data_IF_101266916222
#
_entry.id   IF_101266916222
#
_cell.length_a   1.000
_cell.length_b   1.000
_cell.length_c   1.000
_cell.angle_alpha   90.00
_cell.angle_beta   90.00
_cell.angle_gamma   90.00
#
_symmetry.space_group_name_H-M   'P 1'
#
loop_
_entity.id
_entity.type
_entity.pdbx_description
1 polymer ?
#
# COMPACT_ATOMS: atom_id res chain seq x y z
N UNK A 1 -2.20 30.94 14.95
CA UNK A 1 -2.96 30.65 15.93
C UNK A 1 -4.17 30.78 15.01
N UNK A 2 -4.95 29.60 14.45
CA UNK A 2 -6.35 29.19 13.54
C UNK A 2 -6.99 28.31 14.70
N UNK A 3 -7.54 28.18 15.47
CA UNK A 3 -8.21 26.80 16.16
C UNK A 3 -9.30 26.95 15.14
N UNK A 4 -9.28 25.15 14.24
CA UNK A 4 -10.05 24.53 13.20
C UNK A 4 -10.91 23.23 14.61
N UNK A 5 -12.04 23.58 15.32
CA UNK A 5 -12.53 22.60 15.33
C UNK A 5 -12.98 21.45 14.49
N UNK A 6 -12.89 19.84 15.63
CA UNK A 6 -13.21 19.29 14.69
C UNK A 6 -14.39 19.12 14.71
N UNK A 7 -15.20 18.80 13.05
CA UNK A 7 -16.83 19.12 13.00
C UNK A 7 -17.13 17.63 14.27
N UNK A 8 -18.56 17.49 15.10
CA UNK A 8 -18.80 16.99 16.44
C UNK A 8 -19.68 15.88 15.13
N UNK A 9 -20.67 14.76 15.57
CA UNK A 9 -21.09 13.55 15.17
C UNK A 9 -22.26 14.63 14.73
N UNK A 10 -23.11 15.10 13.27
CA UNK A 10 -23.94 15.48 12.44
C UNK A 10 -25.17 14.42 13.35
N UNK A 11 -26.27 14.85 13.85
CA UNK A 11 -27.31 14.17 13.48
C UNK A 11 -27.39 13.35 12.25
N UNK A 12 -28.09 12.12 12.11
CA UNK A 12 -28.90 11.46 11.55
C UNK A 12 -29.93 12.39 10.83
N UNK A 13 -30.04 12.85 9.48
CA UNK A 13 -31.30 13.31 8.68
C UNK A 13 -31.29 11.85 7.93
N UNK A 14 -32.70 11.70 7.69
CA UNK A 14 -32.54 10.59 6.53
C UNK A 14 -31.87 10.96 5.25
N UNK A 15 -31.00 10.04 4.54
CA UNK A 15 -30.24 10.13 3.52
C UNK A 15 -31.46 10.68 2.54
N UNK A 16 -30.58 11.65 1.67
CA UNK A 16 -30.85 11.94 0.29
C UNK A 16 -30.57 10.75 -0.58
N UNK A 17 -30.82 10.83 -1.60
CA UNK A 17 -31.02 10.55 -2.38
C UNK A 17 -29.58 9.14 -2.84
N UNK A 18 -28.73 10.54 -2.85
CA UNK A 18 -27.00 10.29 -3.10
C UNK A 18 -26.61 9.10 -1.47
N UNK A 19 -27.03 9.69 -0.80
CA UNK A 19 -26.66 8.57 0.92
C UNK A 19 -27.75 7.26 0.84
N UNK A 20 -28.44 7.22 0.08
CA UNK A 20 -29.18 6.06 -0.27
C UNK A 20 -28.26 5.16 -0.83
N UNK A 21 -27.91 5.79 -2.26
CA UNK A 21 -27.27 4.66 -3.19
C UNK A 21 -25.69 4.50 -2.61
N UNK A 22 -25.41 4.96 -2.03
CA UNK A 22 -24.15 5.09 -1.28
C UNK A 22 -24.62 3.47 -0.04
N UNK A 23 -25.41 3.61 0.73
CA UNK A 23 -25.56 2.65 1.68
C UNK A 23 -26.08 1.21 0.50
N UNK A 24 -26.78 1.48 -0.38
CA UNK A 24 -27.14 0.08 -1.56
C UNK A 24 -25.60 -0.41 -1.60
N UNK A 25 -24.79 0.78 -2.44
CA UNK A 25 -23.29 -0.27 -2.86
C UNK A 25 -22.87 -0.39 -1.64
N UNK A 26 -22.54 0.04 -0.49
CA UNK A 26 -22.17 -0.58 0.58
C UNK A 26 -22.17 -1.76 0.75
N UNK A 27 -24.04 -2.12 1.27
CA UNK A 27 -24.54 -3.33 1.80
C UNK A 27 -24.58 -4.47 0.13
N UNK A 28 -24.24 -4.06 -1.17
CA UNK A 28 -23.70 -4.71 -1.99
C UNK A 28 -22.35 -5.39 -1.84
N UNK A 29 -21.35 -4.34 -1.66
CA UNK A 29 -19.88 -4.89 -1.40
C UNK A 29 -19.85 -5.84 -0.37
N UNK A 30 -20.61 -5.70 0.74
CA UNK A 30 -20.06 -6.56 1.86
C UNK A 30 -20.59 -7.85 1.65
N UNK A 31 -22.56 -7.93 0.87
CA UNK A 31 -22.64 -9.39 0.29
C UNK A 31 -21.37 -9.54 -0.30
N UNK A 32 -21.04 -9.28 -1.42
CA UNK A 32 -20.00 -9.95 -2.03
C UNK A 32 -19.07 -10.27 -1.35
N UNK A 33 -18.44 -9.87 -0.39
CA UNK A 33 -17.08 -9.86 0.04
C UNK A 33 -17.53 -11.06 1.30
N UNK A 34 -19.15 -11.65 1.42
CA UNK A 34 -19.18 -12.20 2.64
C UNK A 34 -19.67 -13.48 1.75
N UNK A 35 -19.74 -13.73 0.59
CA UNK A 35 -20.19 -15.16 -0.26
C UNK A 35 -19.30 -16.31 0.10
N UNK A 36 -19.96 -17.29 0.08
CA UNK A 36 -19.27 -18.62 0.12
C UNK A 36 -18.12 -18.80 -0.87
N UNK A 37 -16.92 -19.78 -0.37
CA UNK A 37 -16.07 -19.96 -1.12
C UNK A 37 -16.48 -20.40 -2.56
N UNK A 38 -17.05 -21.69 -2.57
CA UNK A 38 -18.05 -22.29 -3.74
C UNK A 38 -18.73 -20.97 -4.62
N UNK A 39 -19.10 -19.95 -4.14
CA UNK A 39 -20.36 -19.42 -4.94
C UNK A 39 -19.03 -18.02 -5.53
N UNK A 40 -18.27 -17.74 -4.82
CA UNK A 40 -16.88 -16.73 -5.21
C UNK A 40 -15.75 -17.73 -6.37
N UNK A 41 -16.20 -19.25 -6.07
CA UNK A 41 -15.27 -19.86 -6.96
C UNK A 41 -15.47 -19.99 -8.58
N UNK A 42 -17.18 -20.54 -8.53
CA UNK A 42 -17.69 -20.05 -9.47
C UNK A 42 -18.03 -18.96 -10.36
N UNK A 43 -17.85 -17.67 -9.80
CA UNK A 43 -17.48 -16.66 -10.32
C UNK A 43 -16.35 -15.93 -10.54
N UNK A 44 -15.35 -16.31 -10.01
CA UNK A 44 -13.80 -15.82 -10.06
C UNK A 44 -13.00 -17.21 -10.44
N UNK A 45 -13.73 -18.33 -11.32
CA UNK A 45 -12.61 -19.52 -11.59
C UNK A 45 -11.15 -19.40 -11.58
N UNK A 46 -10.86 -18.32 -12.48
CA UNK A 46 -9.47 -18.23 -12.85
C UNK A 46 -9.06 -17.56 -11.55
N UNK A 47 -8.95 -16.75 -10.74
CA UNK A 47 -8.66 -15.27 -10.23
C UNK A 47 -8.94 -16.03 -8.87
N UNK A 48 -9.65 -17.14 -8.06
CA UNK A 48 -10.24 -17.41 -7.23
C UNK A 48 -9.40 -17.82 -6.17
N UNK A 49 -8.12 -17.87 -6.19
CA UNK A 49 -7.13 -18.23 -5.43
C UNK A 49 -6.28 -16.93 -4.88
N UNK A 50 -5.85 -16.08 -6.46
CA UNK A 50 -5.37 -14.58 -5.92
C UNK A 50 -6.83 -13.73 -4.69
N UNK A 51 -7.52 -13.82 -5.28
CA UNK A 51 -9.29 -13.31 -4.49
C UNK A 51 -8.63 -13.74 -2.96
N UNK A 52 -8.84 -15.30 -2.50
CA UNK A 52 -8.51 -16.14 -1.56
C UNK A 52 -7.77 -15.72 -0.60
N UNK A 53 -6.15 -15.85 -1.21
CA UNK A 53 -5.50 -15.90 -0.65
C UNK A 53 -5.11 -14.27 0.06
N UNK A 54 -5.72 -12.95 -0.32
CA UNK A 54 -5.42 -11.78 0.41
C UNK A 54 -7.12 -11.64 0.63
N UNK A 55 -7.95 -11.91 0.38
CA UNK A 55 -9.21 -11.13 1.28
C UNK A 55 -9.37 -12.25 2.18
N UNK A 56 -9.52 -13.63 2.46
CA UNK A 56 -9.61 -14.33 3.64
C UNK A 56 -9.49 -14.10 5.10
N UNK A 57 -8.84 -12.62 5.21
CA UNK A 57 -8.50 -11.85 6.66
C UNK A 57 -9.84 -10.94 6.38
N UNK A 58 -10.41 -10.16 5.46
CA UNK A 58 -11.31 -9.15 5.17
C UNK A 58 -12.58 -10.05 6.04
N UNK A 59 -12.93 -11.20 5.68
CA UNK A 59 -14.17 -11.83 5.55
C UNK A 59 -14.88 -12.38 6.83
N UNK A 60 -14.54 -11.53 7.72
CA UNK A 60 -15.50 -10.95 8.78
C UNK A 60 -16.60 -9.56 8.98
N UNK A 61 -17.85 -9.23 9.54
CA UNK A 61 -18.17 -8.21 9.66
C UNK A 61 -17.81 -6.94 10.45
N UNK A 62 -16.92 -6.61 11.50
CA UNK A 62 -16.07 -6.40 11.87
C UNK A 62 -14.80 -5.37 11.55
N UNK A 63 -14.52 -6.27 10.37
CA UNK A 63 -13.12 -6.39 9.25
C UNK A 63 -13.10 -5.48 8.11
N UNK A 64 -14.56 -6.08 7.53
CA UNK A 64 -15.55 -5.45 6.26
C UNK A 64 -15.74 -3.81 6.44
N UNK A 65 -16.28 -3.76 8.33
CA UNK A 65 -16.64 -2.24 9.10
C UNK A 65 -15.50 -1.36 8.89
N UNK A 66 -14.77 -1.72 9.20
CA UNK A 66 -13.12 -1.42 9.31
C UNK A 66 -12.36 -0.93 8.34
N UNK A 67 -12.97 -1.65 7.30
CA UNK A 67 -12.51 -0.81 6.06
C UNK A 67 -13.32 -0.39 5.57
N UNK A 68 -14.85 -0.34 5.77
CA UNK A 68 -15.45 1.00 4.85
C UNK A 68 -15.13 2.16 5.77
N UNK A 69 -15.07 2.09 6.89
CA UNK A 69 -14.74 3.37 7.53
C UNK A 69 -12.88 4.06 7.37
N UNK A 70 -12.33 2.58 6.71
CA UNK A 70 -10.78 3.73 6.25
C UNK A 70 -11.16 4.16 4.91
N UNK A 71 -11.79 3.45 4.01
CA UNK A 71 -12.24 4.08 3.02
C UNK A 71 -12.91 5.57 2.91
N UNK A 72 -13.76 5.51 4.02
CA UNK A 72 -14.58 7.07 3.83
C UNK A 72 -13.11 7.87 4.41
N UNK A 73 -12.42 7.90 5.40
CA UNK A 73 -11.28 8.50 5.49
C UNK A 73 -10.25 8.86 5.13
N UNK A 74 -9.89 7.98 3.67
CA UNK A 74 -9.32 8.26 2.24
C UNK A 74 -9.76 9.15 1.36
N UNK A 75 -11.52 9.03 1.39
CA UNK A 75 -11.78 9.82 0.55
C UNK A 75 -12.30 11.35 1.21
N UNK A 76 -12.28 11.24 2.44
CA UNK A 76 -12.21 12.77 3.46
C UNK A 76 -11.04 13.29 3.32
N UNK A 77 -9.76 12.60 3.71
CA UNK A 77 -8.72 12.83 3.21
C UNK A 77 -7.69 13.88 2.09
N UNK A 78 -8.56 12.93 0.98
CA UNK A 78 -8.38 13.12 -0.36
C UNK A 78 -8.96 14.67 -0.49
N UNK A 79 -10.26 14.91 0.22
CA UNK A 79 -11.24 15.64 -0.07
C UNK A 79 -11.75 15.76 -1.91
N UNK A 80 -12.36 14.24 -1.76
CA UNK A 80 -12.09 13.02 -3.14
C UNK A 80 -13.68 13.75 -3.56
N UNK A 81 -14.59 14.86 -3.32
CA UNK A 81 -16.04 14.53 -3.46
C UNK A 81 -16.08 15.22 -4.68
N UNK A 82 -16.97 14.55 -6.00
CA UNK A 82 -16.73 15.03 -7.03
C UNK A 82 -15.50 14.84 -8.31
N UNK A 83 -14.52 15.04 -7.67
CA UNK A 83 -12.81 14.88 -7.80
C UNK A 83 -12.97 13.66 -8.26
N UNK A 84 -11.78 13.81 -9.47
CA UNK A 84 -10.99 13.10 -10.19
C UNK A 84 -9.89 12.43 -9.18
N UNK A 85 -9.43 10.57 -9.14
CA UNK A 85 -8.69 10.33 -7.89
C UNK A 85 -7.85 8.89 -8.81
N UNK A 86 -7.14 8.43 -8.44
CA UNK A 86 -5.77 8.02 -8.93
C UNK A 86 -5.23 7.39 -7.60
N UNK A 87 -5.30 5.65 -7.48
CA UNK A 87 -4.80 5.13 -6.60
C UNK A 87 -3.64 4.50 -7.60
N UNK A 88 -2.42 4.63 -7.05
CA UNK A 88 -1.33 3.78 -7.02
C UNK A 88 -0.64 2.27 -6.53
N UNK A 89 -0.80 1.37 -7.10
CA UNK A 89 -0.73 0.35 -6.16
C UNK A 89 -1.64 -0.22 -5.59
N UNK A 90 -2.97 -0.32 -5.95
CA UNK A 90 -4.35 -0.34 -5.52
C UNK A 90 -4.46 -1.72 -5.02
N UNK A 91 -3.79 -2.87 -5.95
CA UNK A 91 -4.12 -4.54 -5.23
C UNK A 91 -5.44 -4.31 -6.00
N UNK A 92 -6.92 -4.90 -5.47
CA UNK A 92 -7.96 -5.20 -5.56
C UNK A 92 -8.73 -4.11 -5.92
N UNK A 93 -7.95 -2.62 -5.57
CA UNK A 93 -9.00 -1.24 -5.76
C UNK A 93 -9.97 -1.35 -4.78
N UNK A 94 -9.88 -2.12 -3.48
CA UNK A 94 -11.08 -2.20 -2.71
C UNK A 94 -11.53 -0.63 -1.49
N UNK A 95 -9.95 0.05 -1.10
CA UNK A 95 -9.66 1.30 -1.03
C UNK A 95 -10.49 2.19 -2.45
N UNK A 96 -10.20 1.92 -3.27
CA UNK A 96 -10.33 2.65 -4.71
C UNK A 96 -12.01 2.72 -4.95
N UNK A 97 -12.22 1.76 -4.96
CA UNK A 97 -14.07 0.86 -4.70
C UNK A 97 -14.57 1.98 -3.76
N UNK A 98 -14.45 2.23 -2.63
CA UNK A 98 -15.04 2.93 -1.62
C UNK A 98 -15.12 4.23 -1.63
N UNK A 99 -13.72 4.60 -1.96
CA UNK A 99 -13.65 6.02 -2.79
C UNK A 99 -14.50 6.38 -3.63
N UNK A 100 -14.78 5.33 -4.67
CA UNK A 100 -15.62 5.74 -5.68
C UNK A 100 -17.16 5.76 -5.35
N UNK A 101 -17.66 4.81 -4.55
CA UNK A 101 -19.07 4.66 -3.51
C UNK A 101 -19.06 5.84 -2.79
N UNK A 102 -18.09 6.56 -2.35
CA UNK A 102 -18.59 7.56 -1.35
C UNK A 102 -18.41 9.36 -2.40
N UNK A 103 -18.41 8.83 -3.33
CA UNK A 103 -18.99 9.98 -4.49
C UNK A 103 -17.59 11.15 -5.27
N UNK A 104 -16.81 10.21 -5.24
CA UNK A 104 -15.54 10.97 -6.44
C UNK A 104 -15.97 10.27 -7.83
N UNK A 105 -15.54 11.49 -8.63
CA UNK A 105 -16.41 11.71 -10.21
C UNK A 105 -15.73 11.07 -10.96
N UNK A 106 -14.56 10.31 -10.81
CA UNK A 106 -13.55 9.35 -11.43
C UNK A 106 -13.13 8.48 -10.68
N UNK A 107 -12.55 7.42 -10.26
CA UNK A 107 -11.67 6.95 -9.70
C UNK A 107 -10.28 6.11 -10.86
N UNK A 108 -9.64 5.71 -10.54
CA UNK A 108 -9.01 4.95 -11.30
C UNK A 108 -7.64 4.67 -11.01
N UNK A 109 -7.99 3.07 -10.47
CA UNK A 109 -6.93 2.21 -9.36
C UNK A 109 -5.78 1.74 -10.52
N UNK A 110 -4.35 1.61 -10.08
CA UNK A 110 -3.42 0.89 -11.08
C UNK A 110 -3.00 0.18 -10.33
N UNK A 111 -2.27 -1.59 -10.71
CA UNK A 111 -1.97 -1.97 -10.21
C UNK A 111 -0.82 -2.82 -10.87
N UNK A 112 0.36 -3.49 -10.81
CA UNK A 112 1.02 -4.42 -11.25
C UNK A 112 1.05 -5.67 -11.28
N UNK A 113 -0.13 -6.28 -10.60
CA UNK A 113 -0.61 -7.39 -10.41
C UNK A 113 -1.93 -7.87 -11.65
N UNK A 114 -2.21 -8.02 -12.63
CA UNK A 114 -2.96 -8.34 -14.13
C UNK A 114 -4.15 -9.04 -12.87
N UNK A 115 -3.63 -9.88 -12.32
CA UNK A 115 -4.86 -10.67 -11.83
C UNK A 115 -5.91 -10.03 -10.80
N UNK A 116 -5.24 -9.01 -10.01
CA UNK A 116 -5.71 -8.22 -8.84
C UNK A 116 -6.27 -7.18 -10.23
N UNK A 117 -6.02 -6.94 -10.82
CA UNK A 117 -6.51 -5.91 -12.09
C UNK A 117 -7.63 -5.95 -12.21
N UNK A 118 -8.29 -7.38 -13.12
CA UNK A 118 -9.17 -8.52 -12.85
C UNK A 118 -10.46 -8.30 -11.75
N UNK A 119 -9.77 -9.02 -10.87
CA UNK A 119 -10.76 -8.84 -9.66
C UNK A 119 -11.34 -7.41 -9.59
N UNK A 120 -10.62 -6.52 -9.57
CA UNK A 120 -11.15 -4.89 -9.25
C UNK A 120 -12.26 -4.33 -9.68
N UNK A 121 -11.87 -5.08 -11.04
CA UNK A 121 -13.20 -4.84 -12.42
C UNK A 121 -13.96 -5.53 -12.57
N UNK A 122 -14.14 -7.19 -11.92
CA UNK A 122 -15.18 -7.98 -11.20
C UNK A 122 -16.08 -7.07 -10.31
N UNK A 123 -15.21 -6.93 -9.11
CA UNK A 123 -15.86 -6.06 -7.93
C UNK A 123 -17.04 -4.73 -8.51
N UNK A 124 -16.41 -3.99 -9.14
CA UNK A 124 -16.76 -2.58 -9.47
C UNK A 124 -18.31 -3.21 -10.50
N UNK A 125 -17.91 -3.63 -11.28
CA UNK A 125 -19.22 -4.61 -12.35
C UNK A 125 -20.38 -5.08 -11.08
N UNK A 126 -19.74 -6.11 -10.35
CA UNK A 126 -21.09 -6.59 -9.59
C UNK A 126 -21.43 -5.88 -7.86
N UNK A 127 -20.98 -4.86 -8.04
CA UNK A 127 -21.58 -3.87 -6.59
C UNK A 127 -22.95 -3.67 -7.36
N UNK A 128 -23.92 -3.33 -6.80
CA UNK A 128 -25.43 -3.23 -7.60
C UNK A 128 -25.63 -1.73 -6.57
N UNK A 129 -25.77 -0.69 -7.47
CA UNK A 129 -25.95 -0.58 -8.73
C UNK A 129 -24.18 -0.42 -9.39
N UNK A 130 -23.88 -1.00 -10.30
CA UNK A 130 -22.58 -1.11 -10.72
C UNK A 130 -22.04 0.13 -10.88
N UNK A 131 -20.28 0.46 -10.71
CA UNK A 131 -20.00 1.28 -10.62
C UNK A 131 -19.42 2.17 -11.85
N UNK A 132 -20.01 3.06 -12.61
CA UNK A 132 -19.75 3.65 -13.97
C UNK A 132 -18.38 4.79 -13.82
N UNK A 133 -17.93 5.18 -12.72
CA UNK A 133 -16.99 6.55 -11.95
C UNK A 133 -16.25 5.48 -11.43
N UNK A 134 -15.14 4.08 -11.94
CA UNK A 134 -14.22 3.50 -11.50
C UNK A 134 -13.87 2.80 -12.35
N UNK A 135 -12.36 2.63 -12.86
CA UNK A 135 -11.53 1.61 -13.77
C UNK A 135 -10.60 1.40 -12.94
N UNK A 136 -9.98 -0.21 -12.82
CA UNK A 136 -9.17 -0.75 -12.46
C UNK A 136 -7.83 -1.08 -13.99
N UNK A 137 -6.67 -0.66 -13.96
CA UNK A 137 -5.48 -0.78 -15.05
C UNK A 137 -4.34 -1.28 -15.12
N UNK A 138 -3.83 -1.90 -15.34
CA UNK A 138 -2.38 -2.39 -15.04
C UNK A 138 -1.30 -1.29 -15.58
N UNK A 139 -0.67 -0.93 -14.31
CA UNK A 139 0.24 0.21 -14.08
C UNK A 139 1.46 -0.29 -13.20
N UNK A 140 2.87 0.32 -13.37
CA UNK A 140 4.03 0.00 -12.11
C UNK A 140 3.99 1.11 -11.32
N UNK A 141 3.03 2.07 -11.92
CA UNK A 141 2.95 3.22 -10.67
C UNK A 141 4.44 4.95 -11.02
N UNK A 142 5.22 4.52 -12.04
CA UNK A 142 6.24 5.19 -12.21
C UNK A 142 6.62 4.65 -13.93
N UNK A 143 6.45 6.18 -14.31
CA UNK A 143 6.30 7.00 -16.00
C UNK A 143 5.09 6.47 -16.90
N UNK A 144 3.64 6.18 -15.95
CA UNK A 144 2.79 6.11 -16.58
C UNK A 144 2.34 7.19 -17.84
N UNK A 145 1.68 6.10 -18.72
CA UNK A 145 1.36 7.30 -20.20
C UNK A 145 -0.30 7.85 -19.81
N UNK A 146 -0.26 8.18 -18.95
CA UNK A 146 -1.33 9.40 -18.22
C UNK A 146 -1.11 10.80 -18.22
N UNK A 147 -1.47 12.05 -18.82
CA UNK A 147 -1.43 12.46 -18.88
C UNK A 147 -0.56 13.75 -17.40
N UNK A 148 0.10 14.32 -17.19
CA UNK A 148 0.59 15.55 -16.60
C UNK A 148 -0.63 16.29 -15.96
N UNK A 149 -1.46 16.60 -14.54
CA UNK A 149 -2.33 17.17 -13.73
C UNK A 149 -3.49 16.75 -14.43
N UNK A 150 -3.78 15.50 -14.35
CA UNK A 150 -5.24 14.52 -14.38
C UNK A 150 -5.90 14.35 -13.25
N UNK A 151 -5.35 14.58 -12.31
CA UNK A 151 -5.99 14.23 -10.95
C UNK A 151 -6.14 15.65 -10.09
N UNK A 152 -7.10 15.56 -9.77
CA UNK A 152 -7.15 16.46 -8.18
C UNK A 152 -7.00 15.27 -6.92
N UNK A 153 -7.05 14.26 -6.68
CA UNK A 153 -6.12 13.00 -5.81
C UNK A 153 -5.34 12.27 -6.29
N UNK A 154 -4.26 12.00 -5.60
CA UNK A 154 -3.37 10.81 -5.70
C UNK A 154 -2.96 9.94 -4.27
N UNK A 155 -4.05 8.37 -4.63
CA UNK A 155 -3.71 7.87 -3.05
C UNK A 155 -2.35 6.55 -3.10
N UNK A 156 -1.44 6.75 -2.61
CA UNK A 156 -0.69 5.53 -2.37
C UNK A 156 -1.27 4.28 -0.74
N UNK A 157 -1.46 3.31 -0.58
CA UNK A 157 -1.71 2.92 0.92
C UNK A 157 -1.44 1.44 0.82
N UNK A 158 -0.56 1.07 1.16
CA UNK A 158 0.58 -0.13 1.22
C UNK A 158 1.24 -0.60 0.47
N UNK A 159 1.44 0.37 -0.48
CA UNK A 159 2.69 0.18 -1.88
C UNK A 159 4.06 0.16 -1.58
N UNK A 160 4.19 1.78 -1.38
CA UNK A 160 5.46 2.83 -0.76
C UNK A 160 6.36 2.15 -0.42
N UNK A 161 6.39 1.07 0.91
CA UNK A 161 7.73 0.27 1.52
C UNK A 161 8.34 -0.70 0.23
N UNK A 162 7.49 -1.08 -0.83
CA UNK A 162 7.63 -2.14 -1.66
C UNK A 162 8.45 -1.58 -2.93
N UNK A 163 8.27 0.37 -3.07
CA UNK A 163 8.57 0.76 -4.08
C UNK A 163 10.26 0.95 -4.32
N UNK A 164 10.90 0.43 -5.56
CA UNK A 164 12.43 0.43 -5.82
C UNK A 164 12.86 2.10 -5.75
N UNK A 165 12.37 2.57 -6.81
CA UNK A 165 12.80 3.76 -6.72
C UNK A 165 11.54 5.12 -6.08
N UNK A 166 11.91 5.48 -4.82
CA UNK A 166 10.97 6.48 -4.20
C UNK A 166 10.76 7.48 -4.64
N UNK A 167 11.94 8.59 -5.13
CA UNK A 167 11.85 9.85 -5.96
C UNK A 167 10.98 9.69 -7.13
N UNK A 168 11.56 8.77 -7.85
CA UNK A 168 10.73 8.48 -9.09
C UNK A 168 9.28 8.15 -8.79
N UNK A 169 8.98 7.46 -7.79
CA UNK A 169 7.43 7.24 -7.41
C UNK A 169 6.62 8.78 -6.91
N UNK A 170 7.61 9.47 -6.34
CA UNK A 170 6.81 10.62 -5.71
C UNK A 170 6.58 11.53 -6.42
N UNK A 171 8.23 11.57 -7.57
CA UNK A 171 7.73 12.69 -8.28
C UNK A 171 6.51 12.52 -9.64
N UNK A 172 6.55 11.35 -9.84
CA UNK A 172 5.73 10.93 -10.54
C UNK A 172 4.10 11.23 -10.20
N UNK A 173 3.59 11.27 -8.82
CA UNK A 173 2.03 11.35 -8.09
C UNK A 173 2.06 12.98 -8.12
N UNK A 174 3.46 13.96 -7.99
CA UNK A 174 3.06 14.58 -7.84
C UNK A 174 3.30 15.59 -9.89
N UNK A 175 3.90 14.77 -10.61
CA UNK A 175 3.31 14.66 -11.93
C UNK A 175 1.98 15.24 -12.45
N UNK A 176 1.24 14.03 -11.73
CA UNK A 176 0.22 13.32 -12.17
C UNK A 176 -0.68 14.27 -11.51
N UNK A 177 -0.89 14.85 -10.64
CA UNK A 177 -1.74 15.62 -9.58
C UNK A 177 -1.79 17.00 -10.44
N UNK A 178 -2.96 17.68 -10.56
CA UNK A 178 -3.53 19.38 -10.53
C UNK A 178 -2.37 20.30 -9.83
N UNK A 179 -2.50 21.62 -9.85
CA UNK A 179 -1.98 22.16 -8.78
C UNK A 179 -2.86 22.46 -8.04
N UNK A 180 -2.73 22.20 -6.28
CA UNK A 180 -3.22 21.93 -5.48
C UNK A 180 -3.89 20.93 -5.21
N UNK A 181 -3.73 20.09 -6.21
CA UNK A 181 -4.31 18.47 -5.66
C UNK A 181 -3.31 17.91 -4.28
N UNK A 182 -4.04 16.86 -3.89
CA UNK A 182 -3.27 16.27 -2.51
C UNK A 182 -3.38 14.42 -3.31
N UNK A 183 -1.91 14.66 -2.58
CA UNK A 183 -1.09 13.09 -2.38
C UNK A 183 -1.72 12.52 -1.41
N UNK A 184 -2.44 11.41 -1.26
CA UNK A 184 -2.44 10.98 0.41
C UNK A 184 -1.51 9.35 0.53
N UNK A 185 -1.16 9.33 1.29
CA UNK A 185 0.21 8.15 1.38
C UNK A 185 -0.37 7.41 2.89
N UNK A 186 -0.39 5.91 2.95
CA UNK A 186 -1.01 5.23 4.36
C UNK A 186 0.04 4.46 3.98
N UNK A 187 0.87 4.14 5.21
CA UNK A 187 1.70 2.27 4.81
C UNK A 187 1.83 2.19 6.29
N UNK A 188 1.84 0.82 6.62
CA UNK A 188 2.04 -0.09 8.02
C UNK A 188 3.47 -0.12 8.55
N UNK A 189 4.26 0.42 8.07
CA UNK A 189 5.69 0.74 8.10
C UNK A 189 6.43 1.15 8.41
N UNK A 190 5.72 1.97 9.39
CA UNK A 190 6.25 3.07 10.43
C UNK A 190 7.56 2.56 11.49
N UNK A 191 8.26 2.58 10.75
CA UNK A 191 9.79 2.49 11.59
C UNK A 191 10.01 3.08 13.29
N UNK A 192 9.12 4.19 13.71
CA UNK A 192 8.79 4.79 14.81
C UNK A 192 8.10 3.53 15.86
N UNK A 193 7.41 2.74 15.14
CA UNK A 193 6.35 1.60 16.39
C UNK A 193 7.25 0.84 16.53
N UNK A 194 8.22 0.80 17.43
CA UNK A 194 9.19 -0.19 17.58
C UNK A 194 8.58 -1.47 18.15
N UNK A 195 7.27 -1.65 18.67
CA UNK A 195 6.56 -2.90 18.33
C UNK A 195 6.38 -4.19 17.96
N UNK A 196 5.96 -3.87 15.99
CA UNK A 196 6.20 -4.11 15.05
C UNK A 196 7.37 -4.41 14.35
N UNK A 197 9.00 -3.64 14.63
CA UNK A 197 9.82 -3.71 14.32
C UNK A 197 10.47 -5.49 14.25
N UNK A 198 10.89 -5.97 15.11
CA UNK A 198 10.48 -7.13 15.25
C UNK A 198 10.19 -8.26 14.77
N UNK A 199 8.78 -8.21 14.56
CA UNK A 199 7.88 -8.90 13.33
C UNK A 199 8.30 -8.59 12.17
N UNK A 200 8.76 -7.74 11.60
CA UNK A 200 9.39 -7.36 10.15
C UNK A 200 10.68 -7.53 9.82
N UNK A 201 11.57 -7.44 10.59
CA UNK A 201 13.11 -8.05 10.46
C UNK A 201 12.68 -9.32 10.29
N UNK A 202 11.44 -10.55 11.10
CA UNK A 202 11.64 -11.86 11.17
C UNK A 202 11.70 -12.21 9.62
N UNK A 203 10.25 -11.46 9.21
CA UNK A 203 9.87 -11.73 8.00
C UNK A 203 10.70 -11.48 6.73
N UNK A 204 12.07 -10.30 6.74
CA UNK A 204 12.82 -10.56 6.08
C UNK A 204 14.39 -11.40 6.25
N UNK A 205 14.32 -12.03 7.41
CA UNK A 205 15.24 -12.93 8.03
C UNK A 205 14.76 -13.83 6.77
N UNK A 206 12.77 -14.61 6.94
CA UNK A 206 12.69 -15.96 6.15
C UNK A 206 13.01 -15.32 4.75
N UNK A 207 13.19 -14.22 3.88
CA UNK A 207 13.07 -13.69 2.83
C UNK A 207 14.29 -14.53 1.92
N UNK A 208 15.55 -14.70 3.04
CA UNK A 208 16.69 -14.94 2.71
C UNK A 208 17.42 -15.90 3.85
N UNK A 209 16.42 -17.23 4.45
CA UNK A 209 16.74 -18.18 4.88
C UNK A 209 16.97 -19.28 4.04
N UNK A 210 18.48 -19.56 4.21
CA UNK A 210 18.88 -20.46 3.57
C UNK A 210 18.57 -22.52 4.01
N UNK A 211 18.24 -23.10 3.56
CA UNK A 211 18.63 -22.82 1.80
C UNK A 211 17.25 -22.72 0.37
N UNK A 212 15.78 -22.36 1.52
CA UNK A 212 14.89 -21.99 1.19
C UNK A 212 14.33 -21.17 1.09
N UNK A 213 15.00 -20.00 1.26
CA UNK A 213 14.16 -18.20 1.23
C UNK A 213 13.90 -17.82 0.13
N UNK A 214 12.96 -17.22 -0.70
CA UNK A 214 12.52 -16.87 -2.11
C UNK A 214 14.14 -16.36 -2.43
N UNK A 215 14.19 -14.87 -1.83
CA UNK A 215 15.71 -14.33 -2.32
C UNK A 215 16.99 -14.95 -2.48
N UNK A 216 17.43 -16.03 -1.53
CA UNK A 216 18.24 -16.88 -1.52
C UNK A 216 18.26 -17.89 -3.12
N UNK A 217 17.31 -18.73 -2.65
CA UNK A 217 16.95 -19.77 -4.18
C UNK A 217 16.79 -18.49 -5.26
N UNK A 218 16.48 -17.23 -5.11
CA UNK A 218 16.67 -16.39 -6.78
C UNK A 218 17.85 -16.23 -7.06
N UNK A 219 18.61 -15.77 -6.17
CA UNK A 219 20.03 -15.32 -6.16
C UNK A 219 21.25 -16.23 -6.56
N UNK A 220 20.90 -17.87 -6.03
CA UNK A 220 21.73 -18.77 -6.54
C UNK A 220 21.35 -19.65 -8.03
N UNK A 221 20.01 -19.41 -8.34
CA UNK A 221 19.42 -19.69 -9.44
C UNK A 221 20.07 -18.87 -10.54
N UNK A 222 20.21 -17.14 -10.76
CA UNK A 222 20.81 -16.11 -11.18
C UNK A 222 22.59 -16.30 -11.64
N UNK A 223 22.83 -16.86 -10.13
CA UNK A 223 24.42 -16.99 -10.07
C UNK A 223 24.70 -18.50 -10.72
N UNK A 224 23.93 -19.41 -10.82
CA UNK A 224 24.05 -20.73 -11.51
C UNK A 224 23.88 -20.60 -13.10
N UNK A 225 22.94 -19.93 -13.70
CA UNK A 225 22.65 -19.92 -15.01
C UNK A 225 24.15 -18.87 -15.26
N UNK A 226 24.48 -17.62 -14.63
CA UNK A 226 25.88 -17.12 -15.08
C UNK A 226 26.85 -17.69 -15.05
N UNK A 227 27.44 -18.96 -14.19
CA UNK A 227 28.84 -19.78 -13.69
C UNK A 227 28.42 -20.90 -13.67
N UNK A 228 27.71 -21.36 -14.48
CA UNK A 228 27.87 -22.84 -14.21
C UNK A 228 28.42 -23.95 -14.04
N UNK A 229 29.69 -23.39 -14.10
CA UNK A 229 31.20 -24.25 -13.28
C UNK A 229 31.22 -24.84 -12.09
N UNK A 230 30.60 -23.62 -11.23
CA UNK A 230 30.42 -24.09 -10.06
C UNK A 230 30.34 -25.26 -9.29
N UNK A 231 31.03 -25.66 -8.36
CA UNK A 231 30.53 -26.44 -7.89
C UNK A 231 29.45 -26.28 -6.42
N UNK A 232 28.71 -26.98 -6.00
CA UNK A 232 27.84 -26.46 -5.09
C UNK A 232 28.27 -25.97 -4.15
N UNK A 233 28.97 -25.90 -3.08
CA UNK A 233 30.10 -25.40 -2.76
C UNK A 233 30.29 -23.98 -2.71
N UNK A 234 30.99 -23.84 -3.92
CA UNK A 234 31.29 -22.30 -4.50
C UNK A 234 29.87 -21.69 -4.68
N UNK A 235 28.96 -22.28 -5.32
CA UNK A 235 27.62 -21.84 -5.20
C UNK A 235 26.81 -20.99 -4.27
N UNK A 236 26.94 -21.77 -3.29
CA UNK A 236 26.25 -21.52 -2.12
C UNK A 236 27.26 -20.23 -1.46
N UNK A 237 28.40 -20.26 -1.44
CA UNK A 237 29.08 -19.15 -1.01
C UNK A 237 29.15 -18.32 -1.66
N UNK A 238 28.93 -18.60 -2.98
CA UNK A 238 28.77 -16.44 -4.00
C UNK A 238 27.43 -16.39 -3.74
N UNK A 239 26.51 -17.27 -3.14
CA UNK A 239 25.08 -17.09 -2.55
C UNK A 239 24.71 -16.28 -1.66
N UNK A 240 25.81 -17.16 -0.83
CA UNK A 240 25.76 -15.91 0.66
C UNK A 240 26.48 -14.60 0.64
N UNK A 241 27.80 -14.19 0.09
CA UNK A 241 28.37 -13.35 -0.18
C UNK A 241 27.58 -12.20 -0.97
N UNK A 242 26.93 -12.14 -2.55
CA UNK A 242 26.06 -11.24 -2.93
C UNK A 242 25.06 -10.66 -2.49
N UNK A 243 24.62 -10.97 -0.96
CA UNK A 243 23.33 -11.21 -0.32
C UNK A 243 23.12 -9.31 -0.27
N UNK A 244 21.83 -9.50 -0.82
CA UNK A 244 21.13 -8.01 -0.72
C UNK A 244 21.83 -6.79 -2.24
N UNK A 245 22.98 -7.70 -2.95
CA UNK A 245 22.76 -7.38 -4.54
C UNK A 245 22.09 -7.21 -5.19
N UNK A 246 21.87 -6.90 -6.92
CA UNK A 246 20.22 -6.78 -7.31
C UNK A 246 20.70 -7.09 -8.87
N UNK A 247 20.12 -7.61 -9.67
CA UNK A 247 20.44 -7.96 -11.14
C UNK A 247 21.98 -8.01 -11.21
N UNK A 248 22.99 -7.39 -12.80
CA UNK A 248 24.36 -7.37 -12.80
C UNK A 248 25.01 -7.02 -11.46
N UNK A 249 24.70 -6.90 -10.75
CA UNK A 249 25.69 -6.23 -9.29
C UNK A 249 25.53 -7.94 -8.40
N UNK A 250 24.83 -8.80 -8.77
CA UNK A 250 24.88 -10.14 -8.30
C UNK A 250 25.87 -11.04 -9.06
N UNK A 251 25.96 -11.00 -10.13
CA UNK A 251 27.11 -11.23 -11.50
C UNK A 251 28.41 -10.61 -11.14
N UNK A 252 28.85 -9.41 -11.17
CA UNK A 252 29.91 -8.64 -11.03
C UNK A 252 30.34 -9.06 -9.59
N UNK A 253 29.34 -9.19 -8.36
CA UNK A 253 29.75 -9.42 -6.85
C UNK A 253 30.29 -11.00 -6.63
N UNK A 254 29.86 -11.64 -7.84
CA UNK A 254 29.99 -13.05 -8.21
C UNK A 254 31.49 -13.44 -8.58
N UNK A 255 31.67 -12.28 -9.81
CA UNK A 255 32.84 -12.12 -10.20
C UNK A 255 34.26 -12.01 -9.32
N UNK A 256 33.82 -10.61 -8.48
CA UNK A 256 34.22 -10.39 -7.63
C UNK A 256 35.00 -11.35 -6.48
N UNK A 257 34.41 -12.23 -5.79
CA UNK A 257 34.50 -13.64 -5.22
C UNK A 257 35.80 -14.10 -5.60
N UNK A 258 35.18 -14.55 -6.96
CA UNK A 258 36.02 -15.57 -7.70
C UNK A 258 37.16 -15.20 -8.24
N UNK A 259 37.45 -13.71 -8.31
CA UNK A 259 38.85 -13.31 -8.71
C UNK A 259 40.18 -12.81 -7.51
N UNK A 260 39.04 -12.34 -6.29
CA UNK A 260 39.64 -11.58 -5.29
C UNK A 260 40.03 -12.31 -3.86
N UNK A 261 38.66 -13.21 -3.94
CA UNK A 261 38.27 -13.84 -2.90
C UNK A 261 37.30 -13.07 -1.77
N UNK A 262 36.71 -12.03 -2.27
CA UNK A 262 35.96 -11.05 -1.30
C UNK A 262 35.16 -10.41 -2.23
N UNK A 263 33.70 -10.11 -2.12
CA UNK A 263 32.89 -8.95 -2.99
C UNK A 263 33.17 -7.77 -2.24
N UNK A 264 33.51 -6.94 -3.12
CA UNK A 264 33.48 -5.64 -2.57
C UNK A 264 32.96 -4.26 -3.00
N UNK A 265 31.20 -4.83 -3.40
CA UNK A 265 29.77 -3.72 -3.70
C UNK A 265 29.77 -3.87 -2.10
N UNK A 266 28.91 -2.97 -1.65
CA UNK A 266 28.03 -2.93 -0.87
C UNK A 266 26.86 -2.94 -1.23
N UNK A 267 25.44 -3.66 -0.40
CA UNK A 267 24.39 -3.33 -0.86
C UNK A 267 23.62 -2.32 -0.21
N UNK A 268 22.89 -1.70 -1.33
CA UNK A 268 22.01 -0.48 -0.18
C UNK A 268 21.24 -0.90 1.16
N UNK A 269 20.60 -2.21 0.73
CA UNK A 269 19.77 -3.10 1.76
C UNK A 269 19.46 -4.53 1.80
N UNK A 270 20.06 -5.38 2.81
CA UNK A 270 20.48 -6.97 2.75
C UNK A 270 19.15 -7.42 2.40
N UNK A 271 17.94 -6.81 2.43
CA UNK A 271 16.70 -7.72 1.83
C UNK A 271 16.18 -6.97 0.87
N UNK A 272 16.37 -6.73 -0.19
CA UNK A 272 15.97 -6.78 -1.59
C UNK A 272 15.98 -7.88 -2.62
N UNK A 273 14.44 -7.90 -3.48
CA UNK A 273 14.68 -9.53 -4.25
C UNK A 273 16.18 -9.11 -5.09
N UNK A 274 16.61 -9.98 -5.79
CA UNK A 274 17.87 -10.30 -6.31
C UNK A 274 17.76 -9.83 -7.54
N UNK A 275 16.86 -10.53 -8.43
CA UNK A 275 16.02 -10.00 -9.61
C UNK A 275 16.06 -8.32 -9.77
N UNK A 276 15.04 -7.74 -9.39
CA UNK A 276 14.50 -6.62 -10.00
C UNK A 276 14.73 -5.56 -8.93
N UNK A 277 15.07 -5.93 -7.35
CA UNK A 277 16.06 -4.85 -6.55
C UNK A 277 14.70 -4.90 -5.46
N UNK A 278 13.66 -4.79 -5.83
CA UNK A 278 12.21 -4.74 -5.04
C UNK A 278 12.73 -5.01 -3.26
N UNK A 279 11.99 -4.20 -2.64
CA UNK A 279 11.80 -4.35 -1.00
C UNK A 279 10.70 -5.46 -0.96
N UNK A 280 10.87 -6.22 -0.20
CA UNK A 280 9.76 -7.38 0.21
C UNK A 280 8.76 -5.88 1.45
N UNK A 281 9.29 -5.47 2.29
CA UNK A 281 8.42 -4.17 3.08
C UNK A 281 9.85 -3.64 3.54
N UNK A 282 10.15 -2.10 3.44
CA UNK A 282 11.28 -1.53 4.29
C UNK A 282 10.17 -0.90 5.12
N UNK A 283 11.11 -0.45 6.51
CA UNK A 283 10.90 0.51 7.23
C UNK A 283 11.21 1.87 6.80
N UNK A 284 9.50 2.93 7.02
CA UNK A 284 9.61 4.68 6.72
C UNK A 284 10.04 4.97 7.80
N UNK A 285 10.51 5.99 7.86
CA UNK A 285 10.35 7.29 9.35
C UNK A 285 9.18 8.04 8.77
N UNK A 286 8.28 8.34 9.40
CA UNK A 286 7.38 9.71 8.88
C UNK A 286 7.71 11.06 8.78
N UNK A 287 8.91 11.32 9.17
CA UNK A 287 9.45 12.31 9.44
C UNK A 287 10.53 12.82 8.00
N UNK A 288 11.22 11.78 7.79
CA UNK A 288 12.06 11.79 6.52
C UNK A 288 10.86 11.34 5.16
N UNK A 289 9.75 11.11 5.79
CA UNK A 289 9.06 10.95 4.27
C UNK A 289 8.61 12.04 4.10
N UNK A 290 8.38 12.98 5.17
CA UNK A 290 7.86 14.45 4.93
C UNK A 290 8.68 15.02 4.03
N UNK A 291 10.26 15.00 4.60
CA UNK A 291 11.23 15.70 3.85
C UNK A 291 11.25 15.33 2.05
N UNK A 292 10.62 13.74 1.69
CA UNK A 292 10.19 13.50 0.44
C UNK A 292 9.33 14.28 -0.08
N UNK A 293 8.69 14.65 0.44
CA UNK A 293 7.62 15.06 0.11
C UNK A 293 7.75 16.28 0.04
N UNK A 294 8.24 17.05 0.11
CA UNK A 294 8.76 18.54 0.52
C UNK A 294 9.74 18.67 -1.14
N UNK A 295 10.56 17.70 -1.29
CA UNK A 295 11.84 17.94 -2.48
C UNK A 295 11.13 17.34 -3.68
N UNK A 296 9.73 16.90 -3.50
CA UNK A 296 9.27 16.36 -4.34
C UNK A 296 8.06 17.65 -5.04
N UNK A 297 7.86 18.85 -3.91
CA UNK A 297 6.98 19.89 -3.95
C UNK A 297 6.01 19.50 -3.92
N UNK A 298 5.98 18.70 -2.83
CA UNK A 298 4.42 18.43 -2.17
C UNK A 298 4.39 19.29 -0.12
N UNK A 299 4.03 20.42 -0.41
CA UNK A 299 3.86 20.24 1.36
C UNK A 299 2.83 19.89 2.42
N UNK A 300 3.85 19.06 2.87
CA UNK A 300 3.43 17.84 3.93
C UNK A 300 2.55 18.10 4.81
N UNK A 301 1.61 17.45 5.43
CA UNK A 301 1.16 16.86 6.43
C UNK A 301 0.88 15.49 7.51
N UNK A 302 1.09 15.64 8.16
CA UNK A 302 1.10 14.25 9.26
C UNK A 302 -0.05 14.20 9.61
N UNK A 303 -0.89 13.42 9.16
CA UNK A 303 -1.99 12.87 9.84
C UNK A 303 -2.66 11.77 10.83
N UNK A 304 -3.28 11.95 11.58
CA UNK A 304 -3.72 10.95 12.96
C UNK A 304 -3.96 9.28 12.10
N UNK A 305 -3.05 8.84 12.49
CA UNK A 305 -3.47 6.98 12.29
C UNK A 305 -3.86 6.13 13.36
N UNK A 306 -5.05 6.34 13.31
CA UNK A 306 -5.96 5.99 13.78
C UNK A 306 -7.15 4.38 13.41
N UNK A 307 -7.46 3.88 13.87
CA UNK A 307 -8.59 2.86 13.53
C UNK A 307 -10.01 3.93 13.91
N UNK A 308 -10.82 4.07 13.22
CA UNK A 308 -12.63 4.57 13.67
C UNK A 308 -13.06 3.58 15.03
N UNK A 309 -14.00 4.11 15.92
CA UNK A 309 -14.17 3.32 16.67
C UNK A 309 -15.24 1.99 16.15
N UNK A 310 -15.44 1.41 17.21
CA UNK A 310 -16.36 0.31 17.08
C UNK A 310 -16.04 -1.01 16.64
N UNK A 311 -15.14 -1.80 16.59
CA UNK A 311 -14.94 -2.61 15.57
C UNK A 311 -14.88 -4.16 16.70
N UNK A 312 -14.19 -3.36 18.21
CA UNK A 312 -14.41 -4.44 19.40
C UNK A 312 -14.21 -3.86 20.47
N UNK A 313 -15.53 -4.58 21.20
CA UNK A 313 -15.38 -3.67 22.82
C UNK A 313 -14.28 -3.98 23.20
N UNK A 314 -13.06 -3.94 23.86
CA UNK A 314 -12.21 -4.35 24.14
C UNK A 314 -12.35 -3.54 26.27
N UNK A 315 -12.30 -4.16 26.74
CA UNK A 315 -11.66 -4.18 28.49
C UNK A 315 -11.18 -2.55 28.44
N UNK A 316 -10.40 -2.31 27.37
CA UNK A 316 -9.46 -1.01 27.83
C UNK A 316 -9.73 0.12 26.56
N UNK A 317 -10.74 0.07 26.30
CA UNK A 317 -11.49 0.96 25.25
C UNK A 317 -11.31 2.19 25.91
N UNK A 318 -11.31 2.77 26.80
CA UNK A 318 -10.85 4.04 27.45
C UNK A 318 -9.48 4.28 27.43
N UNK A 319 -8.72 3.58 27.21
CA UNK A 319 -7.06 3.94 26.89
C UNK A 319 -7.07 3.97 25.40
N UNK A 320 -7.36 3.40 24.35
CA UNK A 320 -7.74 3.43 23.02
C UNK A 320 -8.72 5.08 22.79
N UNK A 321 -9.54 5.37 23.46
CA UNK A 321 -9.98 6.27 23.44
C UNK A 321 -9.17 7.68 23.77
N UNK A 322 -8.74 7.66 24.55
CA UNK A 322 -7.56 8.73 25.70
C UNK A 322 -6.73 8.75 24.50
N UNK A 323 -6.05 7.76 23.78
CA UNK A 323 -4.66 7.71 22.66
C UNK A 323 -5.23 8.39 21.93
N UNK A 324 -6.32 7.92 21.15
CA UNK A 324 -6.90 8.47 19.80
C UNK A 324 -7.29 9.61 20.33
N UNK A 325 -7.94 10.74 21.83
CA UNK A 325 -8.03 12.14 21.37
C UNK A 325 -6.36 12.57 21.26
N UNK A 326 -5.59 12.43 21.87
CA UNK A 326 -4.28 13.06 22.29
C UNK A 326 -3.52 12.60 20.88
N UNK A 327 -3.76 11.66 20.14
CA UNK A 327 -3.25 11.59 18.39
C UNK A 327 -4.01 12.35 17.47
N UNK A 328 -5.51 12.56 17.46
CA UNK A 328 -6.05 13.30 16.77
C UNK A 328 -5.68 15.02 16.91
N UNK A 329 -5.09 15.28 18.11
CA UNK A 329 -4.58 16.87 18.56
C UNK A 329 -3.24 17.34 18.58
N UNK A 330 -2.10 16.10 18.38
CA UNK A 330 -0.89 16.13 18.14
C UNK A 330 -0.38 14.49 17.60
N UNK A 331 -0.98 14.66 16.07
CA UNK A 331 -0.20 13.75 14.75
C UNK A 331 0.86 13.20 15.30
N UNK A 332 1.68 13.91 15.65
CA UNK A 332 3.15 13.39 15.95
C UNK A 332 3.01 12.12 16.88
N UNK A 333 2.31 12.23 18.05
CA UNK A 333 2.27 11.73 18.94
C UNK A 333 2.13 9.74 18.70
N UNK A 334 1.58 9.87 17.16
CA UNK A 334 0.19 8.40 16.55
C UNK A 334 1.32 7.40 15.88
N UNK A 335 2.68 8.39 15.61
CA UNK A 335 3.54 7.52 14.87
C UNK A 335 4.81 6.59 15.99
N UNK A 336 4.37 7.25 17.40
CA UNK A 336 4.98 6.01 17.85
C UNK A 336 4.05 5.17 18.75
N UNK A 337 3.17 5.48 18.54
CA UNK A 337 2.23 3.97 19.04
C UNK A 337 1.35 3.84 18.06
N UNK A 338 1.42 3.57 16.93
CA UNK A 338 0.89 3.05 16.36
C UNK A 338 1.64 2.80 14.48
N UNK A 339 1.49 1.03 14.38
CA UNK A 339 2.50 0.97 13.64
C UNK A 339 1.91 1.42 11.81
N UNK A 340 0.45 2.07 11.71
CA UNK A 340 0.60 3.08 10.64
C UNK A 340 0.86 4.64 10.76
N UNK A 341 1.69 4.64 9.39
CA UNK A 341 1.78 6.11 8.74
C UNK A 341 0.75 6.40 8.14
N UNK A 342 0.49 7.90 7.94
CA UNK A 342 -0.68 8.64 7.50
C UNK A 342 0.15 9.93 7.08
N UNK A 343 0.75 10.51 5.83
CA UNK A 343 0.51 11.51 5.12
C UNK A 343 0.01 12.37 4.35
N UNK A 344 -0.36 13.66 4.02
CA UNK A 344 -1.05 14.31 3.19
C UNK A 344 -0.08 14.82 2.33
N UNK A 345 0.07 15.45 1.15
CA UNK A 345 0.89 16.18 0.85
C UNK A 345 0.21 16.96 -0.23
N UNK A 346 -0.07 18.81 -0.48
CA UNK A 346 -0.69 19.34 -1.23
C UNK A 346 0.34 20.26 -1.84
N UNK A 347 0.33 19.69 -3.62
CA UNK A 347 1.09 20.34 -4.44
C UNK A 347 0.94 21.56 -4.37
N UNK A 348 2.56 22.20 -4.47
CA UNK A 348 2.33 23.34 -4.31
C UNK A 348 2.05 24.01 -5.80
N UNK A 349 1.47 25.38 -5.95
CA UNK A 349 0.99 25.98 -7.18
C UNK A 349 2.30 26.18 -8.08
#
# INVERSE_FOLDING_TARGET
MISRTAPGPAASAAPGAAGALIARRLASLRGILMQSDDALRARLPEYFLVYYKHLRTIRNPPRIEHLFQKGRQMFEYLEAEGKDVLDLGAGFGLEALLVAIYGARRVLATEIDRDMVAVGEYLARAIDPPLDNFESRYGDGIGMELPSASFDGVMANCVISHVRDLEGFLREANRLLRPGGIFFLSDENNSLYLPARGRRRRGWHDMEREPNGPYFVARRALIGEHFPSLSGNELMEATRQTRGLVGPDVIEGTRELLESGRVKRKPEFLYRDPRDGQYPERELNPFWMMRRFEEAGLEPELLPAFYSRGIERHPRQWVKDTLRFFCTRWPALSVYVWPIMRLRGRKVR
#
